data_IF_198474630897
#
_entry.id   IF_198474630897
#
_cell.length_a   1.000
_cell.length_b   1.000
_cell.length_c   1.000
_cell.angle_alpha   90.00
_cell.angle_beta   90.00
_cell.angle_gamma   90.00
#
_symmetry.space_group_name_H-M   'P 1'
#
loop_
_entity.id
_entity.type
_entity.pdbx_description
1 polymer ?
#
# COMPACT_ATOMS: atom_id res chain seq x y z
N UNK A 1 -7.96 -15.31 -6.43
CA UNK A 1 -6.60 -15.70 -6.90
C UNK A 1 -5.43 -16.61 -5.46
N UNK A 2 -5.03 -17.59 -6.79
CA UNK A 2 -4.36 -18.49 -5.80
C UNK A 2 -2.70 -18.52 -6.21
N UNK A 3 -2.18 -18.09 -5.11
CA UNK A 3 -0.27 -17.73 -5.12
C UNK A 3 -0.07 -19.26 -5.00
N UNK A 4 1.10 -20.05 -6.08
CA UNK A 4 2.18 -20.76 -5.26
C UNK A 4 3.31 -20.45 -5.54
N UNK A 5 4.33 -20.43 -4.32
CA UNK A 5 5.60 -20.64 -4.10
C UNK A 5 6.45 -22.00 -5.13
N UNK A 6 6.85 -21.47 -6.20
CA UNK A 6 7.81 -22.64 -6.83
C UNK A 6 9.67 -22.40 -7.50
N UNK A 7 10.25 -23.27 -6.46
CA UNK A 7 11.71 -23.54 -6.61
C UNK A 7 11.76 -23.46 -8.07
N UNK A 8 12.69 -22.96 -8.59
CA UNK A 8 13.52 -22.91 -10.17
C UNK A 8 14.78 -23.27 -10.01
N UNK A 9 15.31 -24.54 -10.16
CA UNK A 9 16.52 -25.43 -10.23
C UNK A 9 17.16 -25.12 -11.54
N UNK A 10 16.78 -25.09 -12.31
CA UNK A 10 17.15 -25.18 -13.65
C UNK A 10 16.22 -24.00 -15.10
N UNK A 11 17.06 -22.99 -15.54
CA UNK A 11 16.81 -22.37 -16.84
C UNK A 11 15.82 -22.38 -17.82
N UNK A 12 15.79 -23.45 -18.21
CA UNK A 12 14.90 -24.19 -18.74
C UNK A 12 13.17 -24.64 -18.37
N UNK A 13 12.68 -24.56 -16.97
CA UNK A 13 11.85 -24.83 -16.37
C UNK A 13 11.75 -23.05 -16.17
N UNK A 14 12.15 -22.00 -16.30
CA UNK A 14 12.04 -20.98 -16.40
C UNK A 14 11.46 -20.36 -17.67
N UNK A 15 12.36 -20.68 -19.19
CA UNK A 15 11.32 -20.32 -19.84
C UNK A 15 10.18 -21.24 -20.42
N UNK A 16 10.34 -22.45 -19.98
CA UNK A 16 8.54 -22.68 -19.91
C UNK A 16 7.68 -22.06 -19.36
N UNK A 17 8.02 -21.33 -17.75
CA UNK A 17 6.85 -20.73 -17.03
C UNK A 17 6.45 -19.38 -17.47
N UNK A 18 7.84 -18.59 -18.14
CA UNK A 18 7.58 -17.49 -19.24
C UNK A 18 6.84 -17.67 -20.22
N UNK A 19 6.92 -18.37 -21.01
CA UNK A 19 5.60 -18.81 -22.09
C UNK A 19 4.42 -18.73 -21.39
N UNK A 20 4.15 -19.41 -20.72
CA UNK A 20 2.72 -19.50 -19.87
C UNK A 20 2.53 -18.39 -19.47
N UNK A 21 3.09 -16.78 -18.51
CA UNK A 21 3.10 -15.81 -18.93
C UNK A 21 2.63 -15.14 -19.95
N UNK A 22 3.68 -15.40 -20.72
CA UNK A 22 3.53 -14.52 -22.20
C UNK A 22 1.77 -15.08 -23.03
N UNK A 23 1.05 -16.11 -22.54
CA UNK A 23 0.05 -16.92 -23.03
C UNK A 23 -0.80 -16.38 -21.62
N UNK A 24 -0.84 -15.75 -20.69
CA UNK A 24 -1.74 -14.79 -19.78
C UNK A 24 -1.93 -15.93 -19.05
N UNK A 25 -1.82 -17.29 -18.99
CA UNK A 25 -2.21 -18.38 -18.42
C UNK A 25 -1.95 -18.36 -16.72
N UNK A 26 -0.60 -17.49 -16.41
CA UNK A 26 0.01 -17.43 -15.01
C UNK A 26 0.36 -15.71 -15.27
N UNK A 27 0.61 -15.16 -13.67
CA UNK A 27 1.58 -14.42 -13.63
C UNK A 27 3.06 -14.76 -12.75
N UNK A 28 3.92 -14.55 -13.06
CA UNK A 28 4.99 -14.14 -12.48
C UNK A 28 5.20 -13.29 -11.16
N UNK A 29 5.06 -13.16 -10.31
CA UNK A 29 5.21 -12.18 -9.05
C UNK A 29 6.27 -11.82 -8.72
N UNK A 30 7.46 -11.19 -9.26
CA UNK A 30 9.10 -11.03 -8.11
C UNK A 30 8.45 -10.01 -7.01
N UNK A 31 8.44 -10.76 -5.81
CA UNK A 31 7.97 -10.13 -4.54
C UNK A 31 9.50 -10.26 -4.45
N UNK A 32 9.90 -9.42 -3.79
CA UNK A 32 11.41 -8.79 -3.24
C UNK A 32 10.89 -9.40 -1.64
N UNK A 33 11.05 -10.73 -1.10
CA UNK A 33 10.45 -10.98 -0.02
C UNK A 33 11.77 -10.23 1.22
N UNK A 34 12.79 -10.11 0.15
CA UNK A 34 13.87 -9.81 1.40
C UNK A 34 14.03 -8.14 1.41
N UNK A 35 13.12 -7.23 1.29
CA UNK A 35 12.12 -5.72 1.09
C UNK A 35 12.30 -5.57 2.69
N UNK A 36 12.41 -5.33 3.83
CA UNK A 36 11.72 -4.99 5.24
C UNK A 36 11.06 -3.76 4.83
N UNK A 37 11.00 -3.29 3.66
CA UNK A 37 9.71 -1.99 3.56
C UNK A 37 8.26 -2.51 3.35
N UNK A 38 7.83 -1.29 4.29
CA UNK A 38 6.52 -1.38 4.91
C UNK A 38 5.95 -1.29 3.22
N UNK A 39 4.85 -2.20 3.14
CA UNK A 39 3.74 -2.83 2.31
C UNK A 39 3.05 -1.11 1.58
N UNK A 40 3.87 -0.70 0.21
CA UNK A 40 3.10 0.94 0.21
C UNK A 40 4.23 1.20 -1.10
N UNK A 41 3.37 2.16 -1.64
CA UNK A 41 4.43 2.95 -3.02
C UNK A 41 5.19 3.66 -2.68
N UNK A 42 6.74 2.74 -2.71
CA UNK A 42 7.97 4.03 -2.19
C UNK A 42 7.87 5.57 -2.91
N UNK A 43 7.70 6.35 -1.88
CA UNK A 43 7.57 7.62 -1.75
C UNK A 43 8.89 8.05 -1.80
N UNK A 44 8.93 9.12 -3.02
CA UNK A 44 9.49 9.75 -3.96
C UNK A 44 10.53 11.22 -2.78
N UNK A 45 11.34 11.88 -3.32
CA UNK A 45 11.65 12.55 -2.29
C UNK A 45 10.80 14.21 -2.60
N UNK A 46 10.15 14.24 -3.38
CA UNK A 46 8.88 15.30 -3.52
C UNK A 46 8.15 14.94 -2.75
N UNK A 47 7.27 13.90 -2.51
CA UNK A 47 6.12 13.42 -1.69
C UNK A 47 6.52 13.36 -0.54
N UNK A 48 8.34 13.18 -0.11
CA UNK A 48 8.53 12.87 1.26
C UNK A 48 8.84 14.71 1.59
N UNK A 49 9.13 15.45 0.88
CA UNK A 49 9.13 16.87 1.32
C UNK A 49 8.04 17.73 1.60
N UNK A 50 6.90 17.04 0.56
CA UNK A 50 5.57 17.93 0.80
C UNK A 50 5.20 17.10 2.01
N UNK A 51 5.36 15.50 2.58
CA UNK A 51 4.21 15.60 3.64
C UNK A 51 5.56 15.93 5.25
N UNK A 52 6.89 16.07 4.80
CA UNK A 52 7.43 17.20 6.13
C UNK A 52 6.91 18.77 6.31
N UNK A 53 6.81 19.00 5.09
CA UNK A 53 6.16 20.69 5.16
C UNK A 53 4.69 20.37 5.82
N UNK A 54 3.79 19.37 4.93
CA UNK A 54 2.34 19.21 5.70
C UNK A 54 2.57 19.07 7.27
N UNK A 55 2.98 17.87 7.80
CA UNK A 55 3.70 17.50 8.99
C UNK A 55 3.78 18.80 10.04
N UNK A 56 4.79 19.74 9.69
CA UNK A 56 5.51 20.69 10.37
C UNK A 56 4.26 21.96 10.64
N UNK A 57 3.68 22.32 9.58
CA UNK A 57 2.81 23.61 9.50
C UNK A 57 1.05 22.71 9.86
N UNK A 58 0.92 21.72 10.28
CA UNK A 58 -0.30 21.39 10.82
C UNK A 58 -0.31 21.48 11.99
N UNK A 59 -1.31 21.94 12.52
CA UNK A 59 -1.48 22.40 13.57
C UNK A 59 -1.22 20.90 14.79
N UNK A 60 -0.87 20.77 15.77
CA UNK A 60 -0.98 19.48 16.69
C UNK A 60 -2.20 19.50 17.55
N UNK A 61 -2.72 19.24 17.01
CA UNK A 61 -4.21 18.88 18.05
C UNK A 61 -4.08 17.77 19.02
N UNK A 62 -4.49 18.42 20.12
CA UNK A 62 -4.59 17.27 21.08
C UNK A 62 -5.46 16.16 20.77
N UNK A 63 -5.09 14.68 20.87
CA UNK A 63 -5.97 13.60 20.97
C UNK A 63 -7.23 13.83 21.60
N UNK A 64 -7.55 14.39 22.47
CA UNK A 64 -8.94 14.79 23.28
C UNK A 64 -10.03 15.92 22.32
N UNK A 65 -9.03 16.81 21.87
CA UNK A 65 -9.80 18.06 20.94
C UNK A 65 -10.18 16.74 19.57
N UNK A 66 -9.39 16.45 19.16
CA UNK A 66 -8.99 15.11 17.77
C UNK A 66 -10.89 14.67 18.08
N UNK A 67 -10.79 14.04 19.08
CA UNK A 67 -11.97 13.43 19.52
C UNK A 67 -13.13 13.69 19.56
N UNK A 68 -13.10 15.06 20.57
CA UNK A 68 -14.34 15.80 20.40
C UNK A 68 -15.15 16.36 19.44
N UNK A 69 -13.95 16.94 18.07
CA UNK A 69 -14.17 16.85 17.10
C UNK A 69 -14.90 15.91 15.94
N UNK A 70 -14.70 15.34 16.14
CA UNK A 70 -15.22 13.72 15.26
C UNK A 70 -16.05 13.53 15.88
N UNK A 71 -16.70 13.17 17.54
CA UNK A 71 -17.97 12.94 17.54
C UNK A 71 -18.99 14.08 17.03
N UNK A 72 -18.35 15.48 17.61
CA UNK A 72 -19.56 16.26 16.59
C UNK A 72 -19.44 16.73 15.43
N UNK A 73 -18.90 15.91 14.27
CA UNK A 73 -18.90 15.88 13.09
C UNK A 73 -20.03 14.62 12.77
N UNK A 74 -19.56 13.76 13.52
CA UNK A 74 -20.16 12.26 13.18
C UNK A 74 -21.74 12.26 13.16
N UNK A 75 -22.27 13.43 14.84
CA UNK A 75 -23.14 13.70 14.71
C UNK A 75 -24.33 14.58 13.95
N UNK A 76 -23.27 15.21 13.15
CA UNK A 76 -24.18 16.36 12.24
C UNK A 76 -24.11 15.55 10.90
N UNK A 77 -23.48 14.49 10.50
CA UNK A 77 -23.40 12.99 9.27
C UNK A 77 -24.72 12.56 9.54
N UNK A 78 -25.11 12.31 10.71
CA UNK A 78 -26.02 11.23 11.24
C UNK A 78 -27.32 11.82 10.98
N UNK A 79 -27.37 13.10 11.38
CA UNK A 79 -28.59 14.16 11.43
C UNK A 79 -29.07 14.41 10.11
N UNK A 80 -27.88 14.22 9.17
CA UNK A 80 -27.80 14.75 7.53
C UNK A 80 -28.52 13.39 6.69
N UNK A 81 -28.70 11.95 7.35
CA UNK A 81 -28.35 10.78 6.69
C UNK A 81 -30.21 10.78 7.21
N UNK A 82 -30.79 11.64 8.61
CA UNK A 82 -32.23 10.79 8.50
C UNK A 82 -32.66 11.40 8.53
#
# INVERSE_FOLDING_TARGET
>A
MQTILIELKNNKAFEELHNLEEKKLIRIINEDYSSYALPGKPLNEEEFREWVEYAENTTTVSLNEAKQLWEARKKKLQNLIR
#
